data_IF_771228051003
#
_entry.id   IF_771228051003
#
_cell.length_a   1.000
_cell.length_b   1.000
_cell.length_c   1.000
_cell.angle_alpha   90.00
_cell.angle_beta   90.00
_cell.angle_gamma   90.00
#
_symmetry.space_group_name_H-M   'P 1'
#
loop_
_entity.id
_entity.type
_entity.pdbx_description
1 polymer ?
#
# COMPACT_ATOMS: atom_id res chain seq x y z
N UNK A 1 -4.98 -65.28 -7.57
CA UNK A 1 -5.12 -63.51 -7.92
C UNK A 1 -5.40 -62.81 -6.79
N UNK A 2 -4.91 -61.96 -6.12
CA UNK A 2 -5.44 -60.60 -5.55
C UNK A 2 -6.45 -60.50 -5.00
N UNK A 3 -6.96 -59.53 -4.36
CA UNK A 3 -5.81 -58.29 -3.88
C UNK A 3 -6.19 -57.91 -2.08
N UNK A 4 -5.27 -56.93 -2.42
CA UNK A 4 -4.59 -56.40 -0.75
C UNK A 4 -5.43 -54.93 -0.92
N UNK A 5 -5.69 -54.77 0.48
CA UNK A 5 -6.00 -53.03 0.63
C UNK A 5 -6.00 -53.60 2.25
N UNK A 6 -5.10 -52.15 2.41
CA UNK A 6 -5.37 -51.19 3.34
C UNK A 6 -4.03 -49.89 3.85
N UNK A 7 -4.46 -48.90 2.79
CA UNK A 7 -3.36 -47.72 3.45
C UNK A 7 -4.80 -46.67 3.77
N UNK A 8 -4.80 -46.88 5.26
CA UNK A 8 -5.39 -45.30 5.37
C UNK A 8 -5.22 -44.73 7.09
N UNK A 9 -4.05 -44.67 7.86
CA UNK A 9 -3.61 -44.60 8.82
C UNK A 9 -2.67 -43.53 9.08
N UNK A 10 -1.99 -43.33 8.04
CA UNK A 10 -1.18 -41.71 7.78
C UNK A 10 -1.55 -40.40 7.90
N UNK A 11 -2.74 -40.33 6.98
CA UNK A 11 -3.16 -38.65 6.74
C UNK A 11 -4.10 -38.33 8.11
N UNK A 12 -4.43 -38.99 9.08
CA UNK A 12 -5.10 -38.66 9.90
C UNK A 12 -4.30 -37.55 11.28
N UNK A 13 -3.09 -38.44 11.31
CA UNK A 13 -2.35 -37.65 12.44
C UNK A 13 -1.45 -36.51 11.90
N UNK A 14 -1.13 -36.35 10.67
CA UNK A 14 -0.78 -35.06 10.23
C UNK A 14 -1.95 -33.53 10.19
N UNK A 15 -3.23 -34.24 10.28
CA UNK A 15 -3.95 -33.26 10.66
C UNK A 15 -4.30 -32.61 11.54
N UNK A 16 -4.23 -33.68 12.55
CA UNK A 16 -4.33 -33.38 14.21
C UNK A 16 -3.27 -32.12 14.48
N UNK A 17 -1.84 -33.03 14.10
CA UNK A 17 -0.89 -32.22 14.13
C UNK A 17 -0.86 -30.62 14.14
N UNK A 18 -1.35 -30.80 13.01
CA UNK A 18 -1.31 -29.66 11.79
C UNK A 18 -2.57 -27.97 12.73
N UNK A 19 -3.33 -29.22 13.57
CA UNK A 19 -4.58 -28.27 13.80
C UNK A 19 -4.04 -27.93 15.12
N UNK A 20 -3.23 -28.91 15.69
CA UNK A 20 -2.75 -28.73 17.21
C UNK A 20 -1.61 -27.40 17.09
N UNK A 21 -0.70 -27.49 16.27
CA UNK A 21 0.12 -26.18 15.96
C UNK A 21 -0.20 -25.26 15.72
N UNK A 22 -1.45 -25.22 14.58
CA UNK A 22 -2.39 -23.93 14.31
C UNK A 22 -2.87 -22.97 15.56
N UNK A 23 -3.49 -24.08 16.18
CA UNK A 23 -4.17 -23.67 17.24
C UNK A 23 -3.15 -23.05 18.53
N UNK A 24 -2.22 -23.31 18.87
CA UNK A 24 -1.61 -22.93 19.70
C UNK A 24 -0.80 -21.43 19.31
N UNK A 25 -0.39 -21.55 18.06
CA UNK A 25 -0.21 -20.24 17.47
C UNK A 25 -0.80 -19.22 17.67
N UNK A 26 -2.31 -19.68 17.07
CA UNK A 26 -3.15 -18.76 16.89
C UNK A 26 -3.46 -18.41 18.37
N UNK A 27 -3.33 -18.72 19.87
CA UNK A 27 -3.49 -18.47 21.33
C UNK A 27 -2.71 -17.86 21.65
N UNK A 28 -1.04 -17.91 21.10
CA UNK A 28 0.12 -17.09 21.19
C UNK A 28 -0.28 -15.68 20.59
N UNK A 29 -0.67 -15.61 19.29
CA UNK A 29 -0.93 -14.18 18.87
C UNK A 29 -1.71 -13.50 19.43
N UNK A 30 -3.17 -14.30 19.71
CA UNK A 30 -4.40 -13.15 20.43
C UNK A 30 -4.01 -12.42 21.66
N UNK A 31 -3.28 -13.57 22.70
CA UNK A 31 -3.01 -13.08 23.56
C UNK A 31 -1.90 -12.00 23.83
N UNK A 32 -1.00 -11.87 22.48
CA UNK A 32 0.09 -11.29 22.61
C UNK A 32 -0.52 -9.61 22.08
N UNK A 33 -1.35 -9.96 21.16
CA UNK A 33 -2.18 -8.60 20.69
C UNK A 33 -2.83 -8.15 21.90
N UNK A 34 -3.53 -8.66 23.19
CA UNK A 34 -4.18 -8.70 23.69
C UNK A 34 -3.29 -7.88 25.04
N UNK A 35 -2.23 -8.20 24.92
CA UNK A 35 -0.67 -7.53 25.87
C UNK A 35 -0.55 -6.13 25.34
N UNK A 36 -0.21 -6.10 23.76
CA UNK A 36 0.18 -4.98 23.17
C UNK A 36 -1.33 -4.04 23.32
N UNK A 37 -2.69 -4.27 23.06
CA UNK A 37 -3.79 -3.58 22.82
C UNK A 37 -3.78 -2.55 24.25
N UNK A 38 -3.22 -3.79 25.39
CA UNK A 38 -3.67 -3.07 26.81
C UNK A 38 -1.86 -2.24 27.35
N UNK A 39 -1.50 -2.09 26.77
CA UNK A 39 0.01 -0.89 26.95
C UNK A 39 -0.80 0.54 26.04
N UNK A 40 -1.19 -0.42 24.78
CA UNK A 40 -1.42 1.00 24.04
C UNK A 40 -2.20 2.08 23.88
N UNK A 41 -3.35 1.46 24.70
CA UNK A 41 -4.89 2.50 24.92
C UNK A 41 -4.75 3.18 25.96
N UNK A 42 -3.41 3.35 26.55
CA UNK A 42 -3.40 4.40 27.41
C UNK A 42 -2.58 5.21 27.01
N UNK A 43 -1.86 5.27 25.52
CA UNK A 43 -0.97 6.26 25.20
C UNK A 43 -2.06 6.90 24.47
N UNK A 44 -1.66 8.59 24.25
CA UNK A 44 -2.09 9.36 23.31
C UNK A 44 -1.13 9.24 22.10
N UNK A 45 -1.79 8.56 20.59
CA UNK A 45 -1.06 8.16 19.68
C UNK A 45 -1.27 6.18 19.57
N UNK A 46 -2.15 5.71 19.99
CA UNK A 46 -2.37 4.30 20.32
C UNK A 46 -1.48 3.54 18.94
N UNK A 47 -1.51 4.08 18.14
CA UNK A 47 -1.16 3.72 16.44
C UNK A 47 0.29 3.71 16.36
N UNK A 48 1.02 4.84 17.17
CA UNK A 48 2.50 4.62 17.17
C UNK A 48 3.04 3.93 17.86
N UNK A 49 2.34 3.64 18.83
CA UNK A 49 2.74 2.47 20.06
C UNK A 49 2.75 1.03 19.38
N UNK A 50 1.91 0.98 18.61
CA UNK A 50 1.73 -0.31 17.83
C UNK A 50 2.64 -0.76 17.25
N UNK A 51 3.18 0.72 15.87
CA UNK A 51 4.10 0.51 15.82
C UNK A 51 5.35 0.40 16.09
N UNK A 52 5.75 0.96 17.43
CA UNK A 52 6.85 0.79 17.91
C UNK A 52 6.49 -0.91 18.81
N UNK A 53 5.42 -1.39 19.52
CA UNK A 53 5.35 -2.40 20.51
C UNK A 53 5.70 -4.08 19.03
N UNK A 54 4.75 -3.93 18.27
CA UNK A 54 5.27 -5.06 17.31
C UNK A 54 6.23 -5.27 17.02
N UNK A 55 6.68 -4.83 16.25
CA UNK A 55 8.07 -4.86 15.62
C UNK A 55 8.95 -5.37 17.05
N UNK A 56 8.78 -5.29 17.77
CA UNK A 56 10.08 -5.83 18.80
C UNK A 56 9.88 -6.96 18.94
N UNK A 57 8.69 -7.67 18.65
CA UNK A 57 8.54 -9.41 18.86
C UNK A 57 9.38 -9.71 18.14
N UNK A 58 10.04 -9.69 17.13
CA UNK A 58 10.87 -9.94 15.58
C UNK A 58 12.02 -10.81 16.70
N UNK A 59 12.48 -9.97 17.59
CA UNK A 59 14.00 -11.29 18.16
C UNK A 59 13.21 -12.22 18.73
N UNK A 60 11.91 -12.73 18.48
CA UNK A 60 11.54 -14.34 19.60
C UNK A 60 10.69 -14.44 18.87
N UNK A 61 9.79 -13.99 17.69
CA UNK A 61 8.96 -14.44 17.31
C UNK A 61 9.09 -14.67 16.00
N UNK A 62 8.47 -15.09 14.51
CA UNK A 62 8.82 -15.17 13.21
C UNK A 62 7.99 -14.30 12.78
N UNK A 63 8.06 -13.46 11.88
CA UNK A 63 7.74 -12.70 10.64
C UNK A 63 5.96 -13.57 10.37
N UNK A 64 5.59 -13.82 10.24
CA UNK A 64 4.44 -14.89 9.97
C UNK A 64 3.67 -14.31 11.28
N UNK A 65 3.89 -15.22 12.67
CA UNK A 65 3.56 -14.59 13.79
C UNK A 65 3.31 -13.03 14.38
N UNK A 66 4.13 -12.19 13.73
CA UNK A 66 4.38 -11.03 13.85
C UNK A 66 2.90 -10.37 13.26
N UNK A 67 2.85 -10.51 11.80
CA UNK A 67 1.53 -10.03 11.02
C UNK A 67 0.23 -10.82 11.74
N UNK A 68 -0.13 -11.82 12.25
CA UNK A 68 -0.63 -12.61 13.02
C UNK A 68 -1.07 -11.63 14.14
N UNK A 69 -0.32 -11.44 14.71
CA UNK A 69 -0.41 -10.50 16.28
C UNK A 69 -1.19 -9.00 15.22
N UNK A 70 -0.82 -8.39 14.13
CA UNK A 70 -1.70 -7.19 13.45
C UNK A 70 -2.86 -7.35 13.66
N UNK A 71 -3.04 -8.59 12.61
CA UNK A 71 -4.59 -9.11 12.62
C UNK A 71 -5.51 -8.81 13.43
N UNK A 72 -4.59 -9.80 15.04
CA UNK A 72 -5.70 -9.71 16.18
C UNK A 72 -5.53 -8.10 16.70
N UNK A 73 -4.59 -7.30 16.77
CA UNK A 73 -4.60 -5.82 17.00
C UNK A 73 -5.95 -4.97 16.42
N UNK A 74 -5.80 -5.29 15.06
CA UNK A 74 -6.74 -4.76 14.04
C UNK A 74 -7.92 -4.75 14.67
N UNK A 75 -8.39 -6.27 14.81
CA UNK A 75 -9.85 -6.93 15.67
C UNK A 75 -9.95 -6.51 17.23
N UNK A 76 -9.30 -6.23 17.81
CA UNK A 76 -9.57 -5.71 18.95
C UNK A 76 -9.73 -4.40 18.95
N UNK A 77 -8.89 -3.76 18.69
CA UNK A 77 -9.18 -2.03 18.36
C UNK A 77 -9.46 -1.61 16.71
N UNK A 78 -10.62 -1.53 16.23
CA UNK A 78 -11.27 -1.05 14.92
C UNK A 78 -10.91 -0.19 14.81
N UNK A 79 -10.13 1.21 15.81
CA UNK A 79 -9.98 2.23 15.29
C UNK A 79 -8.46 2.37 15.05
N UNK A 80 -7.62 1.67 14.44
CA UNK A 80 -6.81 1.43 14.34
C UNK A 80 -6.64 -0.05 13.35
N UNK A 81 -7.19 1.08 12.00
CA UNK A 81 -7.17 -0.04 10.97
C UNK A 81 -6.27 0.01 9.43
N UNK A 82 -5.72 1.28 9.79
CA UNK A 82 -4.59 1.65 8.65
C UNK A 82 -3.09 1.60 9.27
N UNK A 83 -2.56 0.15 9.28
CA UNK A 83 -1.45 -0.09 9.58
C UNK A 83 0.18 0.01 8.66
N UNK A 84 -0.01 0.49 7.35
CA UNK A 84 0.93 0.90 6.20
C UNK A 84 2.61 0.98 6.99
N UNK A 85 2.13 2.20 8.22
CA UNK A 85 3.24 2.46 8.64
C UNK A 85 4.23 1.39 9.83
N UNK A 86 3.13 0.35 10.29
CA UNK A 86 3.58 -0.35 10.97
C UNK A 86 4.36 -2.01 9.89
N UNK A 87 3.78 -1.88 8.89
CA UNK A 87 4.56 -3.20 8.04
C UNK A 87 5.89 -2.59 7.54
N UNK A 88 5.77 -1.40 7.24
CA UNK A 88 7.07 -0.55 6.94
C UNK A 88 7.80 -1.11 7.46
N UNK A 89 8.18 -0.84 9.40
CA UNK A 89 8.90 -0.77 10.36
C UNK A 89 8.75 -2.14 10.73
N UNK A 90 7.95 -3.61 10.03
CA UNK A 90 8.61 -5.27 9.76
C UNK A 90 9.64 -5.36 8.66
N UNK A 91 9.30 -4.75 7.85
CA UNK A 91 10.15 -4.38 6.31
C UNK A 91 11.44 -4.49 6.54
N UNK A 92 11.69 -2.96 7.31
CA UNK A 92 13.01 -2.47 7.72
C UNK A 92 13.97 -3.53 8.47
N UNK A 93 13.16 -4.02 9.76
CA UNK A 93 13.57 -5.17 10.39
C UNK A 93 14.29 -6.04 10.09
N UNK A 94 13.32 -6.80 8.68
CA UNK A 94 13.66 -7.72 8.08
C UNK A 94 14.86 -7.74 7.56
N UNK A 95 15.21 -6.71 6.79
CA UNK A 95 15.93 -6.65 5.47
C UNK A 95 17.48 -6.16 6.43
N UNK A 96 17.40 -5.83 7.59
CA UNK A 96 18.47 -5.20 8.18
C UNK A 96 19.86 -6.76 8.80
N UNK A 97 18.09 -7.66 8.95
CA UNK A 97 18.98 -9.10 9.13
C UNK A 97 20.16 -9.65 8.16
N UNK A 98 19.94 -9.12 6.70
CA UNK A 98 20.62 -9.69 5.70
C UNK A 98 20.33 -8.80 4.57
N UNK A 99 21.30 -7.45 4.58
CA UNK A 99 20.41 -6.67 3.75
C UNK A 99 21.09 -7.08 2.06
N UNK A 100 21.96 -8.20 2.12
CA UNK A 100 22.35 -8.24 0.70
C UNK A 100 20.97 -9.35 -0.40
N UNK A 101 20.21 -10.14 1.09
CA UNK A 101 19.54 -10.38 0.36
C UNK A 101 17.94 -9.55 -0.03
N UNK A 102 17.77 -8.72 0.08
CA UNK A 102 16.94 -7.62 0.14
C UNK A 102 15.62 -8.09 -0.90
N UNK A 103 15.98 -8.29 -1.95
CA UNK A 103 15.41 -8.66 -2.96
C UNK A 103 14.34 -10.28 -2.76
N UNK A 104 14.92 -11.06 -2.00
CA UNK A 104 14.63 -12.33 -1.58
C UNK A 104 13.87 -12.00 -0.79
N UNK A 105 13.61 -10.90 0.21
CA UNK A 105 13.07 -10.71 1.39
C UNK A 105 11.35 -9.76 0.90
N UNK A 106 11.60 -9.48 -0.32
CA UNK A 106 10.12 -8.27 -0.90
C UNK A 106 8.95 -9.86 -1.00
N UNK A 107 9.27 -11.02 -1.38
CA UNK A 107 8.38 -11.88 -1.18
C UNK A 107 7.92 -12.32 0.27
N UNK A 108 8.01 -11.95 1.30
CA UNK A 108 8.01 -12.27 2.71
C UNK A 108 6.62 -11.42 3.37
N UNK A 109 6.15 -10.35 2.45
CA UNK A 109 4.97 -9.59 2.64
C UNK A 109 3.97 -10.72 2.86
N UNK A 110 2.87 -10.48 3.25
CA UNK A 110 1.59 -11.51 3.53
C UNK A 110 1.01 -11.33 2.30
N UNK A 111 0.61 -12.65 1.87
CA UNK A 111 -0.03 -12.59 0.15
C UNK A 111 -1.57 -12.12 0.29
N UNK A 112 -1.93 -11.77 1.01
CA UNK A 112 -3.46 -10.97 1.24
C UNK A 112 -2.97 -9.32 1.19
N UNK A 113 -1.84 -9.19 0.89
CA UNK A 113 -1.74 -8.12 0.96
C UNK A 113 -1.67 -7.00 2.72
N UNK A 114 -1.66 -7.74 3.41
CA UNK A 114 -2.15 -6.65 4.91
C UNK A 114 -1.41 -5.86 4.57
N UNK A 115 -2.05 -5.04 5.89
CA UNK A 115 -1.21 -3.29 5.61
C UNK A 115 -0.74 -2.70 4.34
N UNK A 116 -1.60 -2.84 3.31
CA UNK A 116 -1.32 -2.42 1.86
C UNK A 116 0.14 -2.34 1.61
N UNK A 117 0.27 -3.56 1.92
CA UNK A 117 1.96 -4.23 1.65
C UNK A 117 3.06 -3.38 2.09
N UNK A 118 3.00 -2.19 3.03
CA UNK A 118 3.91 -1.34 3.68
C UNK A 118 5.10 -1.95 3.70
N UNK A 119 5.10 -3.34 4.00
CA UNK A 119 6.43 -4.28 4.32
C UNK A 119 7.56 -3.92 2.82
N UNK A 120 6.91 -4.05 2.41
CA UNK A 120 7.59 -4.37 0.79
C UNK A 120 8.60 -2.15 0.27
N UNK A 121 7.71 -1.43 0.83
CA UNK A 121 9.06 -0.30 0.96
C UNK A 121 9.90 -0.47 2.33
N UNK A 122 9.07 -0.98 3.58
CA UNK A 122 10.34 -1.29 4.61
C UNK A 122 11.36 -1.99 4.53
N UNK A 123 11.29 -3.11 3.76
CA UNK A 123 12.78 -3.57 2.96
C UNK A 123 13.30 -3.16 2.02
N UNK A 124 12.78 -2.52 0.95
CA UNK A 124 13.59 -1.73 0.11
C UNK A 124 14.21 -0.42 0.51
N UNK A 125 13.23 0.73 1.49
CA UNK A 125 14.31 1.72 2.27
C UNK A 125 15.24 1.20 3.03
N UNK A 126 14.91 0.21 3.84
CA UNK A 126 15.35 0.01 4.90
C UNK A 126 16.91 -0.71 4.73
N UNK A 127 16.80 -1.50 3.23
CA UNK A 127 18.03 -1.77 2.87
C UNK A 127 18.98 -0.57 2.61
N UNK A 128 18.30 0.67 1.56
CA UNK A 128 19.06 1.27 1.28
C UNK A 128 19.52 2.92 1.89
N UNK A 129 18.94 3.04 3.21
CA UNK A 129 18.61 3.98 3.67
C UNK A 129 19.85 5.06 3.95
N UNK A 130 20.78 4.52 4.19
CA UNK A 130 22.16 4.69 5.48
C UNK A 130 23.17 4.46 3.70
N UNK A 131 23.06 4.35 2.99
CA UNK A 131 23.74 4.38 1.31
C UNK A 131 23.56 5.64 0.43
N UNK A 132 24.68 6.22 -0.01
CA UNK A 132 24.76 6.92 -1.17
C UNK A 132 25.47 5.71 -2.24
N UNK A 133 25.18 5.84 -3.67
CA UNK A 133 25.56 4.60 -4.12
C UNK A 133 26.31 5.84 -5.12
N UNK A 134 28.11 5.20 -5.50
CA UNK A 134 28.45 5.60 -6.82
C UNK A 134 28.15 5.14 -8.05
N UNK A 135 28.12 5.59 -8.94
CA UNK A 135 28.00 5.45 -10.31
C UNK A 135 28.33 4.05 -10.59
N UNK A 136 29.32 3.29 -10.40
CA UNK A 136 30.04 2.30 -10.62
C UNK A 136 29.12 1.02 -10.16
N UNK A 137 28.45 1.50 -8.70
CA UNK A 137 27.99 0.62 -7.46
C UNK A 137 26.54 0.66 -8.25
N UNK A 138 26.00 1.75 -8.48
CA UNK A 138 24.31 1.97 -9.07
C UNK A 138 23.95 1.18 -9.96
N UNK A 139 25.12 0.93 -11.03
CA UNK A 139 24.97 0.41 -12.50
C UNK A 139 24.79 -0.65 -12.09
N UNK A 140 25.87 -1.56 -11.50
CA UNK A 140 26.15 -3.14 -10.62
C UNK A 140 24.54 -3.23 -9.98
N UNK A 141 24.32 -2.92 -9.90
CA UNK A 141 22.51 -2.76 -9.32
C UNK A 141 21.54 -2.45 -9.94
N UNK A 142 21.45 -2.00 -11.23
CA UNK A 142 20.67 -2.30 -12.17
C UNK A 142 19.68 -3.68 -12.42
N UNK A 143 20.36 -4.12 -13.05
CA UNK A 143 20.01 -5.79 -12.77
C UNK A 143 19.26 -6.24 -11.82
N UNK A 144 19.42 -6.03 -10.25
CA UNK A 144 18.78 -6.34 -9.46
C UNK A 144 16.98 -5.41 -9.07
N UNK A 145 17.33 -4.09 -9.19
CA UNK A 145 16.22 -2.98 -9.46
C UNK A 145 15.36 -3.30 -10.39
N UNK A 146 15.77 -4.15 -11.89
CA UNK A 146 14.16 -4.45 -13.02
C UNK A 146 14.11 -5.22 -12.61
N UNK A 147 14.67 -6.63 -11.40
CA UNK A 147 14.20 -7.57 -11.27
C UNK A 147 13.28 -7.58 -10.43
N UNK A 148 13.28 -6.63 -9.21
CA UNK A 148 13.07 -6.52 -7.43
C UNK A 148 11.61 -7.08 -7.67
N UNK A 149 11.00 -6.25 -8.48
CA UNK A 149 9.68 -6.52 -8.21
C UNK A 149 8.54 -7.37 -9.62
N UNK A 150 9.79 -8.34 -10.23
CA UNK A 150 9.02 -8.68 -11.01
C UNK A 150 8.45 -10.35 -10.71
N UNK A 151 7.81 -11.23 -11.38
CA UNK A 151 7.66 -12.11 -11.01
C UNK A 151 8.91 -13.04 -10.75
N UNK A 152 8.79 -14.53 -10.22
CA UNK A 152 9.75 -15.54 -9.93
C UNK A 152 8.98 -16.78 -9.39
N UNK A 153 10.16 -17.69 -9.64
CA UNK A 153 10.13 -18.76 -8.39
C UNK A 153 9.84 -18.43 -7.33
N UNK A 154 8.84 -18.94 -6.49
CA UNK A 154 8.18 -18.43 -5.24
C UNK A 154 7.56 -17.40 -5.09
N UNK A 155 7.41 -16.45 -6.13
CA UNK A 155 6.89 -15.28 -6.04
C UNK A 155 5.57 -14.43 -7.06
N UNK A 156 4.77 -15.23 -7.34
CA UNK A 156 3.81 -14.10 -8.57
C UNK A 156 2.88 -12.77 -7.86
N UNK A 157 3.22 -11.63 -7.81
CA UNK A 157 2.63 -10.91 -7.41
C UNK A 157 1.56 -10.34 -8.15
N UNK A 158 0.57 -9.80 -7.64
CA UNK A 158 -0.98 -9.53 -8.30
C UNK A 158 -0.37 -7.50 -8.92
N UNK A 159 -1.00 -7.48 -9.93
CA UNK A 159 -0.68 -5.92 -10.24
C UNK A 159 -0.46 -4.68 -9.17
N UNK A 160 -1.09 -4.65 -8.42
CA UNK A 160 -1.33 -3.97 -7.11
C UNK A 160 -0.04 -3.86 -6.56
N UNK A 161 0.18 -5.53 -6.09
CA UNK A 161 1.54 -5.95 -5.40
C UNK A 161 3.17 -5.17 -6.63
N UNK A 162 2.70 -5.41 -7.80
CA UNK A 162 4.09 -5.35 -8.41
C UNK A 162 3.78 -3.45 -8.73
N UNK A 163 2.96 -2.80 -8.65
CA UNK A 163 2.96 -1.67 -8.53
C UNK A 163 3.39 -0.72 -7.45
N UNK A 164 2.89 -1.49 -6.01
CA UNK A 164 3.34 -1.10 -4.36
C UNK A 164 4.89 -1.33 -5.06
N UNK A 165 5.17 -2.16 -5.11
CA UNK A 165 6.69 -2.71 -5.42
C UNK A 165 7.37 -1.91 -6.03
N UNK A 166 7.04 -0.92 -6.92
CA UNK A 166 7.34 -0.19 -8.30
C UNK A 166 7.81 1.49 -7.45
N UNK A 167 6.37 1.68 -6.60
CA UNK A 167 6.14 2.92 -5.81
C UNK A 167 7.86 2.96 -4.93
N UNK A 168 7.74 1.36 -3.53
CA UNK A 168 8.56 1.11 -3.17
C UNK A 168 10.20 1.90 -3.47
N UNK A 169 9.89 1.44 -5.13
CA UNK A 169 11.49 1.61 -5.38
C UNK A 169 11.66 3.14 -5.94
N UNK A 170 10.92 4.21 -5.96
CA UNK A 170 11.27 5.18 -6.26
C UNK A 170 11.28 6.04 -4.59
N UNK A 171 11.55 5.59 -3.59
CA UNK A 171 12.01 5.77 -2.27
C UNK A 171 12.93 5.62 -2.32
N UNK A 172 13.36 4.41 -2.60
CA UNK A 172 14.78 3.82 -2.41
C UNK A 172 15.86 4.60 -3.56
N UNK A 173 15.26 5.09 -4.51
CA UNK A 173 16.23 6.03 -5.52
C UNK A 173 16.40 7.52 -4.77
N UNK A 174 15.68 8.11 -3.93
CA UNK A 174 15.65 8.93 -3.41
C UNK A 174 16.89 9.40 -2.37
N UNK A 175 17.05 7.71 -1.56
CA UNK A 175 18.20 7.42 -0.65
C UNK A 175 19.75 6.95 -1.59
N UNK A 176 19.41 6.56 -2.47
CA UNK A 176 21.07 5.60 -3.06
C UNK A 176 21.53 7.16 -4.11
N UNK A 177 20.79 8.08 -4.51
CA UNK A 177 21.14 9.26 -5.36
C UNK A 177 21.00 10.49 -4.39
N UNK A 178 21.45 10.32 -3.00
CA UNK A 178 21.23 11.22 -1.90
C UNK A 178 20.40 12.82 -2.28
N UNK A 179 19.23 12.20 -2.41
CA UNK A 179 18.06 13.49 -2.30
C UNK A 179 17.72 13.89 -4.00
N UNK A 180 19.12 13.75 -4.73
CA UNK A 180 19.19 13.85 -6.64
C UNK A 180 17.60 13.69 -7.07
N UNK A 181 16.59 14.38 -6.92
CA UNK A 181 15.41 13.77 -7.96
C UNK A 181 15.43 13.93 -9.19
N UNK A 182 16.24 14.45 -10.25
CA UNK A 182 16.73 14.31 -11.22
C UNK A 182 17.15 12.59 -11.51
N UNK A 183 18.37 12.83 -11.10
CA UNK A 183 18.36 11.47 -10.93
C UNK A 183 17.94 9.90 -10.62
N UNK A 184 16.87 10.22 -9.33
CA UNK A 184 15.97 9.07 -8.78
C UNK A 184 15.16 9.14 -10.31
N UNK A 185 14.33 10.62 -11.00
CA UNK A 185 13.56 10.13 -12.05
C UNK A 185 13.97 9.01 -13.08
N UNK A 186 15.31 9.61 -13.03
CA UNK A 186 16.09 8.36 -14.13
C UNK A 186 16.30 7.41 -14.27
N UNK A 187 16.69 6.51 -12.65
CA UNK A 187 16.54 5.59 -12.15
C UNK A 187 14.96 4.89 -12.61
N UNK A 188 13.49 5.28 -12.21
CA UNK A 188 12.46 4.95 -12.80
C UNK A 188 12.15 4.78 -13.59
N UNK A 189 12.63 5.72 -14.87
CA UNK A 189 12.60 5.48 -16.75
C UNK A 189 13.31 4.03 -17.33
N UNK A 190 14.77 4.01 -16.12
CA UNK A 190 15.46 2.69 -16.92
C UNK A 190 15.27 1.79 -16.33
N UNK A 191 14.70 1.65 -15.08
CA UNK A 191 14.44 0.61 -14.23
C UNK A 191 13.07 -0.19 -14.09
N UNK A 192 12.60 0.74 -14.53
CA UNK A 192 10.72 0.36 -14.60
C UNK A 192 10.12 -0.21 -15.87
N UNK A 193 8.96 -0.43 -15.97
CA UNK A 193 8.01 -1.00 -17.17
C UNK A 193 7.05 0.52 -17.85
N UNK A 194 6.50 0.70 -18.91
CA UNK A 194 6.44 1.88 -19.11
C UNK A 194 4.93 2.05 -18.16
N UNK A 195 4.43 1.14 -18.30
CA UNK A 195 2.99 1.22 -17.09
C UNK A 195 3.19 1.48 -15.64
N UNK A 196 4.34 1.12 -15.21
CA UNK A 196 5.03 1.39 -13.54
C UNK A 196 5.46 2.41 -13.23
N UNK A 197 5.97 3.14 -14.72
CA UNK A 197 6.94 4.24 -14.34
C UNK A 197 6.22 5.35 -13.17
N UNK A 198 4.74 5.65 -13.87
CA UNK A 198 3.90 6.66 -13.01
C UNK A 198 4.22 6.67 -11.72
N UNK A 199 3.94 5.45 -10.99
CA UNK A 199 4.20 4.76 -9.65
C UNK A 199 5.41 4.63 -8.60
N UNK A 200 6.44 4.44 -9.67
CA UNK A 200 7.46 4.85 -9.17
C UNK A 200 8.05 6.40 -9.11
N UNK A 201 7.73 7.41 -9.95
CA UNK A 201 8.24 8.76 -9.80
C UNK A 201 7.19 9.37 -8.85
N UNK A 202 6.14 8.96 -8.38
CA UNK A 202 5.01 8.80 -7.11
C UNK A 202 5.90 8.86 -6.12
N UNK A 203 6.15 7.15 -5.55
CA UNK A 203 7.07 7.47 -4.80
C UNK A 203 8.84 8.03 -4.81
N UNK A 204 9.15 8.55 -5.94
CA UNK A 204 9.99 9.45 -5.58
C UNK A 204 10.09 11.31 -5.26
N UNK A 205 8.52 11.29 -5.48
CA UNK A 205 8.04 12.81 -4.64
C UNK A 205 7.57 12.50 -3.38
N UNK A 206 7.05 11.22 -2.98
CA UNK A 206 6.56 11.01 -1.84
C UNK A 206 7.42 11.10 -0.96
N UNK A 207 8.18 10.48 -1.28
CA UNK A 207 10.03 10.95 -0.30
C UNK A 207 10.14 11.95 0.81
N UNK A 208 9.67 13.07 -0.69
CA UNK A 208 9.96 14.38 0.21
C UNK A 208 8.96 15.19 0.37
N UNK A 209 7.73 14.35 0.54
CA UNK A 209 6.78 15.14 1.15
C UNK A 209 5.97 14.36 2.38
N UNK A 210 6.19 13.22 2.35
CA UNK A 210 5.75 12.19 3.56
C UNK A 210 7.10 11.95 4.20
N UNK A 211 7.86 12.20 5.10
CA UNK A 211 8.93 11.69 6.10
C UNK A 211 7.99 11.04 6.87
N UNK A 212 8.69 9.82 7.08
CA UNK A 212 7.98 8.99 8.54
C UNK A 212 8.97 8.76 9.63
N UNK A 213 10.62 8.42 8.75
CA UNK A 213 11.36 8.05 9.94
C UNK A 213 12.64 9.17 9.86
N UNK A 214 13.20 9.13 10.94
CA UNK A 214 14.32 10.43 11.25
C UNK A 214 15.23 10.51 9.75
N UNK A 215 15.51 9.19 9.20
CA UNK A 215 16.14 9.67 8.06
C UNK A 215 15.50 9.97 6.91
N UNK A 216 14.20 9.55 6.95
CA UNK A 216 13.73 10.43 5.95
C UNK A 216 13.74 12.06 6.13
N UNK A 217 13.53 12.84 7.21
CA UNK A 217 13.90 13.86 7.55
C UNK A 217 15.04 14.61 7.11
N UNK A 218 16.25 13.48 7.69
CA UNK A 218 17.70 13.68 7.34
C UNK A 218 18.29 14.01 5.84
N UNK A 219 17.40 13.20 5.21
CA UNK A 219 17.93 13.11 3.33
C UNK A 219 17.05 14.53 3.01
N UNK A 220 15.82 14.49 3.82
CA UNK A 220 15.26 15.82 2.68
C UNK A 220 15.94 17.01 3.34
N UNK A 221 16.87 17.06 4.30
CA UNK A 221 17.63 18.29 5.08
C UNK A 221 18.92 18.38 4.05
N UNK A 222 19.09 17.16 3.10
CA UNK A 222 20.43 17.33 2.29
C UNK A 222 19.84 18.05 1.12
N UNK A 223 18.48 18.19 0.60
CA UNK A 223 18.24 18.56 -1.10
C UNK A 223 18.09 20.30 -0.80
N UNK A 224 19.10 20.43 -2.13
CA UNK A 224 19.65 21.76 -1.92
C UNK A 224 18.67 22.58 -2.07
N UNK A 225 17.04 22.60 -2.34
CA UNK A 225 15.72 23.14 -2.35
C UNK A 225 14.65 22.73 -1.81
N UNK A 226 14.01 23.02 -1.11
CA UNK A 226 12.70 22.31 -0.40
C UNK A 226 11.58 22.83 -0.48
N UNK A 227 10.44 22.10 -1.14
CA UNK A 227 9.37 22.42 -1.58
C UNK A 227 8.48 23.26 0.10
N UNK A 228 7.68 24.03 -0.29
CA UNK A 228 6.89 24.59 0.98
C UNK A 228 5.58 24.45 -0.12
N UNK A 229 4.24 24.91 1.31
CA UNK A 229 2.96 24.60 0.49
C UNK A 229 3.11 26.13 -0.80
N UNK A 230 3.91 27.10 -0.24
CA UNK A 230 3.96 28.54 -0.76
C UNK A 230 4.38 27.97 -2.22
N UNK A 231 5.95 27.44 -2.72
CA UNK A 231 6.63 27.51 -3.43
C UNK A 231 6.42 26.04 -4.13
N UNK A 232 5.44 25.38 -3.85
CA UNK A 232 5.48 23.78 -4.89
C UNK A 232 5.08 23.69 -6.08
N UNK A 233 4.37 24.73 -6.43
CA UNK A 233 4.01 24.80 -7.58
C UNK A 233 5.42 25.49 -8.61
N UNK A 234 5.68 26.32 -8.29
CA UNK A 234 7.22 26.77 -9.17
C UNK A 234 8.26 25.74 -8.44
N UNK A 235 8.42 24.99 -7.50
CA UNK A 235 9.43 23.75 -7.41
C UNK A 235 9.07 22.38 -8.24
N UNK A 236 7.38 22.33 -8.47
CA UNK A 236 7.05 21.35 -9.35
C UNK A 236 7.76 21.25 -11.07
N UNK A 237 7.47 22.93 -11.45
CA UNK A 237 7.54 23.61 -12.37
C UNK A 237 8.44 23.23 -13.32
N UNK A 238 9.74 22.94 -12.76
CA UNK A 238 11.30 22.94 -13.07
C UNK A 238 11.72 21.36 -13.99
N UNK A 239 10.76 20.56 -13.57
CA UNK A 239 11.13 19.19 -14.23
C UNK A 239 10.25 19.32 -15.56
N UNK A 240 10.20 20.17 -16.26
CA UNK A 240 9.12 20.53 -17.72
C UNK A 240 9.08 19.54 -18.33
N UNK A 241 8.60 17.82 -18.20
CA UNK A 241 7.91 16.91 -18.72
C UNK A 241 6.57 17.26 -17.46
N UNK A 242 5.14 17.40 -18.36
CA UNK A 242 4.13 17.32 -17.35
C UNK A 242 3.46 16.02 -16.56
N UNK A 243 4.21 14.74 -16.92
CA UNK A 243 3.75 13.63 -16.28
C UNK A 243 4.94 13.36 -14.89
N UNK A 244 5.31 14.46 -15.00
CA UNK A 244 6.52 14.29 -13.83
C UNK A 244 6.19 15.77 -12.64
N UNK A 245 6.29 16.66 -13.50
CA UNK A 245 5.38 18.16 -12.67
C UNK A 245 4.25 17.51 -12.04
N UNK A 246 3.09 16.68 -12.92
CA UNK A 246 2.03 16.54 -11.91
C UNK A 246 1.76 15.47 -10.91
N UNK A 247 2.80 14.42 -11.49
CA UNK A 247 3.43 13.72 -10.17
C UNK A 247 3.77 14.29 -8.84
N UNK A 248 4.78 15.34 -9.20
CA UNK A 248 4.97 16.00 -7.95
C UNK A 248 4.18 17.18 -7.48
N UNK A 249 3.06 17.58 -8.11
CA UNK A 249 1.75 18.53 -7.57
C UNK A 249 1.10 17.49 -6.70
N UNK A 250 0.79 16.27 -7.04
CA UNK A 250 -0.14 15.02 -6.70
C UNK A 250 0.73 14.68 -4.56
N UNK A 251 1.68 14.21 -5.25
CA UNK A 251 2.38 14.02 -3.74
C UNK A 251 2.56 14.91 -3.04
N UNK A 252 2.05 16.21 -3.61
CA UNK A 252 2.16 17.48 -2.35
C UNK A 252 1.48 17.60 -1.37
N UNK A 253 0.26 16.47 -1.70
CA UNK A 253 -0.62 16.95 -0.80
C UNK A 253 -0.67 17.02 0.83
N UNK A 254 0.52 16.65 1.41
CA UNK A 254 0.59 16.62 2.55
C UNK A 254 0.45 18.35 3.52
N UNK A 255 0.92 19.06 2.74
CA UNK A 255 1.05 20.63 2.39
C UNK A 255 -0.70 20.87 2.35
N UNK A 256 -1.43 20.22 1.55
CA UNK A 256 -3.09 20.57 1.37
C UNK A 256 -3.60 19.89 2.58
N UNK A 257 -3.34 18.72 3.74
CA UNK A 257 -4.12 17.95 4.47
C UNK A 257 -5.77 18.67 4.59
N UNK A 258 -5.87 19.79 5.32
CA UNK A 258 -6.94 20.22 6.02
C UNK A 258 -7.49 20.86 5.02
N UNK A 259 -7.25 21.42 3.90
CA UNK A 259 -7.90 21.41 2.43
C UNK A 259 -8.87 20.49 1.92
N UNK A 260 -8.29 19.20 1.58
CA UNK A 260 -8.53 17.98 0.94
C UNK A 260 -9.65 17.63 1.97
N UNK A 261 -9.78 17.47 2.94
CA UNK A 261 -11.09 17.46 3.75
C UNK A 261 -12.70 18.05 3.26
N UNK A 262 -12.50 18.80 2.06
CA UNK A 262 -13.66 19.65 1.30
C UNK A 262 -14.04 19.14 -0.04
N UNK A 263 -14.78 19.05 -0.84
CA UNK A 263 -14.75 18.93 -2.04
C UNK A 263 -14.17 20.24 -2.67
N UNK A 264 -14.77 21.53 -2.11
CA UNK A 264 -13.93 22.22 -2.63
C UNK A 264 -12.50 22.83 -2.83
N UNK A 265 -11.81 22.50 -1.29
CA UNK A 265 -10.16 22.08 -1.18
C UNK A 265 -9.93 21.08 -2.27
N UNK A 266 -10.33 20.21 -2.52
CA UNK A 266 -9.86 19.08 -3.89
C UNK A 266 -9.81 19.67 -4.84
N UNK A 267 -11.11 20.40 -5.71
CA UNK A 267 -10.89 21.02 -6.58
C UNK A 267 -9.96 22.06 -7.01
N UNK A 268 -10.02 22.90 -6.02
CA UNK A 268 -8.82 23.87 -5.79
C UNK A 268 -7.08 23.34 -5.59
N UNK A 269 -7.03 22.46 -5.19
CA UNK A 269 -5.64 21.17 -5.20
C UNK A 269 -5.20 20.86 -6.37
N UNK A 270 -5.77 20.11 -6.99
CA UNK A 270 -6.35 19.62 -8.31
C UNK A 270 -6.17 20.78 -9.83
N UNK A 271 -6.57 21.58 -9.19
CA UNK A 271 -6.34 23.20 -9.96
C UNK A 271 -5.12 23.10 -10.65
N UNK A 272 -5.05 23.78 -11.97
CA UNK A 272 -4.28 23.95 -12.69
C UNK A 272 -2.32 22.93 -12.04
N UNK A 273 -2.80 21.87 -12.64
CA UNK A 273 -2.06 20.52 -12.86
C UNK A 273 -1.96 21.14 -14.54
N UNK A 274 -0.62 20.39 -14.99
CA UNK A 274 -0.21 20.82 -16.62
C UNK A 274 -0.76 20.34 -17.68
N UNK A 275 -1.85 19.16 -17.54
CA UNK A 275 -2.72 18.88 -18.84
C UNK A 275 -3.96 18.44 -18.21
N UNK A 276 -4.99 17.92 -18.88
CA UNK A 276 -6.40 17.37 -18.11
C UNK A 276 -5.96 15.64 -17.49
N UNK A 277 -4.99 15.27 -18.18
CA UNK A 277 -4.81 13.82 -18.11
C UNK A 277 -4.23 13.99 -16.29
N UNK A 278 -3.38 14.79 -16.19
CA UNK A 278 -2.52 14.73 -14.74
C UNK A 278 -3.40 15.76 -13.80
N UNK A 279 -4.80 16.73 -14.51
CA UNK A 279 -5.51 16.90 -13.69
C UNK A 279 -6.41 16.00 -13.29
N UNK A 280 -6.74 14.46 -14.35
CA UNK A 280 -7.68 13.54 -14.02
C UNK A 280 -7.05 12.24 -12.79
N UNK A 281 -5.96 12.28 -13.00
CA UNK A 281 -4.74 11.82 -12.00
C UNK A 281 -4.94 12.36 -10.44
N UNK A 282 -4.92 13.87 -10.69
CA UNK A 282 -4.99 14.27 -9.30
C UNK A 282 -6.06 14.01 -8.81
N UNK A 283 -7.41 14.19 -9.39
CA UNK A 283 -8.76 13.47 -8.47
C UNK A 283 -8.65 12.44 -8.61
N UNK A 284 -8.24 11.34 -9.28
CA UNK A 284 -7.93 10.24 -9.05
C UNK A 284 -7.47 9.74 -7.76
N UNK A 285 -5.96 10.52 -7.47
CA UNK A 285 -5.54 9.96 -6.19
C UNK A 285 -5.83 10.87 -4.88
N UNK A 286 -6.30 12.17 -5.20
CA UNK A 286 -6.36 13.15 -3.93
C UNK A 286 -8.24 12.02 -3.62
N UNK A 287 -9.04 12.28 -4.53
CA UNK A 287 -10.07 11.11 -4.17
C UNK A 287 -10.27 10.09 -3.25
N UNK A 288 -9.12 9.18 -3.38
CA UNK A 288 -8.47 7.75 -2.68
C UNK A 288 -8.20 8.36 -1.16
N UNK A 289 -7.91 9.52 -0.99
CA UNK A 289 -7.59 9.31 0.73
C UNK A 289 -8.73 9.94 1.09
N UNK A 290 -10.16 9.94 0.45
CA UNK A 290 -11.51 10.08 1.10
C UNK A 290 -11.40 8.34 1.72
N UNK A 291 -11.21 7.64 0.91
CA UNK A 291 -11.38 5.59 1.71
C UNK A 291 -10.39 5.66 2.44
N UNK A 292 -9.07 6.18 2.50
CA UNK A 292 -8.05 5.70 2.93
C UNK A 292 -8.00 6.28 4.86
N UNK A 293 -8.47 7.59 4.52
CA UNK A 293 -8.88 8.58 6.10
C UNK A 293 -9.77 8.04 6.65
N UNK A 294 -10.71 7.05 6.31
CA UNK A 294 -12.18 7.00 6.69
C UNK A 294 -12.20 5.35 6.83
N UNK A 295 -11.09 4.53 7.09
CA UNK A 295 -10.86 3.02 6.99
C UNK A 295 -11.18 2.71 8.01
N UNK A 296 -12.69 2.91 8.85
CA UNK A 296 -13.23 3.26 10.32
C UNK A 296 -14.99 3.49 10.62
N UNK A 297 -14.71 4.59 9.71
CA UNK A 297 -16.29 5.28 9.79
C UNK A 297 -16.67 5.94 7.99
N UNK A 298 -16.84 4.97 7.56
CA UNK A 298 -17.70 5.23 5.89
C UNK A 298 -18.23 6.64 5.70
N UNK A 299 -18.90 7.27 6.85
CA UNK A 299 -20.11 7.89 6.51
C UNK A 299 -19.23 9.44 6.34
N UNK A 300 -17.91 9.64 6.81
CA UNK A 300 -17.28 10.69 6.67
C UNK A 300 -16.96 11.14 4.89
N UNK A 301 -16.49 9.81 4.59
CA UNK A 301 -15.98 9.79 3.25
C UNK A 301 -17.17 9.54 2.24
N UNK A 302 -18.75 9.40 2.23
CA UNK A 302 -19.95 9.65 2.19
C UNK A 302 -20.23 11.13 1.72
N UNK A 303 -20.14 12.14 2.81
CA UNK A 303 -20.29 13.05 3.34
C UNK A 303 -19.55 14.15 1.91
N UNK A 304 -18.08 13.74 2.17
CA UNK A 304 -17.16 14.22 1.29
C UNK A 304 -17.21 14.15 0.00
N UNK A 305 -17.91 12.58 -0.44
CA UNK A 305 -18.22 12.82 -1.94
C UNK A 305 -19.43 13.58 -2.52
N UNK A 306 -20.02 14.03 -1.22
CA UNK A 306 -21.70 14.47 -1.49
C UNK A 306 -21.08 16.29 -2.12
N UNK A 307 -19.97 16.78 -1.23
CA UNK A 307 -19.47 18.01 -1.66
C UNK A 307 -19.00 18.11 -2.76
N UNK A 308 -17.89 16.67 -3.12
CA UNK A 308 -17.56 16.70 -4.62
C UNK A 308 -18.31 17.35 -6.20
N UNK A 309 -17.80 18.12 -6.37
CA UNK A 309 -18.32 18.93 -7.58
C UNK A 309 -18.58 17.81 -8.94
N UNK A 310 -19.58 18.05 -9.83
CA UNK A 310 -19.60 16.79 -11.09
C UNK A 310 -18.66 17.82 -11.72
N UNK A 311 -18.09 17.18 -12.93
CA UNK A 311 -17.96 15.65 -12.91
C UNK A 311 -16.96 15.05 -12.16
N UNK A 312 -16.80 15.16 -10.96
CA UNK A 312 -15.76 14.28 -10.10
C UNK A 312 -16.57 13.19 -9.65
N UNK A 313 -17.79 13.81 -8.87
CA UNK A 313 -18.67 13.05 -8.04
C UNK A 313 -18.80 11.37 -7.95
N UNK A 314 -19.23 11.14 -9.35
CA UNK A 314 -18.91 9.54 -9.35
C UNK A 314 -17.54 8.90 -8.93
N UNK A 315 -16.31 9.52 -9.66
CA UNK A 315 -15.06 9.26 -9.10
C UNK A 315 -14.85 9.18 -8.01
N UNK A 316 -15.46 9.92 -7.22
CA UNK A 316 -15.07 10.15 -5.46
C UNK A 316 -15.47 8.97 -4.87
N UNK A 317 -16.86 8.17 -5.37
CA UNK A 317 -17.38 6.76 -5.21
C UNK A 317 -16.38 5.69 -5.16
N UNK A 318 -16.10 5.66 -6.79
CA UNK A 318 -15.29 4.93 -7.23
C UNK A 318 -13.89 4.75 -6.48
N UNK A 319 -13.34 5.65 -6.60
CA UNK A 319 -11.76 5.61 -6.01
C UNK A 319 -11.90 5.60 -4.45
N UNK A 320 -12.31 6.00 -3.65
CA UNK A 320 -13.12 5.76 -2.12
C UNK A 320 -13.63 4.48 -1.95
N UNK A 321 -14.28 3.48 -2.83
CA UNK A 321 -14.41 2.54 -2.42
C UNK A 321 -13.26 1.18 -2.84
N UNK A 322 -12.55 2.01 -4.16
CA UNK A 322 -11.11 0.86 -4.60
C UNK A 322 -10.23 1.20 -3.21
N UNK A 323 -9.72 2.26 -2.71
CA UNK A 323 -8.99 2.64 -1.77
C UNK A 323 -9.52 1.85 -0.43
N UNK A 324 -10.53 1.62 -0.29
CA UNK A 324 -10.89 1.07 0.84
C UNK A 324 -10.94 -0.55 0.73
N UNK A 325 -11.08 -1.49 -0.11
CA UNK A 325 -10.42 -2.47 -0.99
C UNK A 325 -9.30 -2.78 -0.53
N UNK A 326 -8.25 -2.00 -0.98
CA UNK A 326 -7.17 -1.72 -1.21
C UNK A 326 -6.66 -2.39 0.71
N UNK A 327 -7.09 -1.42 1.45
CA UNK A 327 -6.90 -2.03 2.63
C UNK A 327 -7.16 -3.07 3.78
N UNK A 328 -8.21 -3.27 2.76
CA UNK A 328 -9.62 -4.76 3.10
C UNK A 328 -9.86 -5.64 2.72
N UNK A 329 -8.34 -6.11 1.67
CA UNK A 329 -8.42 -7.59 0.90
C UNK A 329 -9.13 -8.77 1.57
N UNK A 330 -9.07 -8.62 2.86
CA UNK A 330 -9.38 -10.05 2.90
C UNK A 330 -11.00 -10.67 2.93
N UNK A 331 -11.79 -9.39 3.28
CA UNK A 331 -13.53 -9.11 3.03
C UNK A 331 -14.00 -8.37 1.74
N UNK A 332 -13.38 -7.43 1.77
CA UNK A 332 -13.98 -6.19 0.58
C UNK A 332 -15.23 -5.82 0.96
N UNK A 333 -15.84 -6.41 2.06
CA UNK A 333 -17.53 -6.40 2.25
C UNK A 333 -18.23 -4.58 2.67
N UNK A 334 -16.84 -4.09 2.85
CA UNK A 334 -16.42 -2.60 3.54
C UNK A 334 -16.49 -2.18 2.45
N UNK A 335 -16.21 -2.11 1.07
CA UNK A 335 -16.12 -1.38 0.05
C UNK A 335 -17.04 -1.01 -0.74
N UNK A 336 -18.37 -2.76 -0.81
CA UNK A 336 -18.92 -2.88 -1.29
C UNK A 336 -20.52 -2.09 -0.51
N UNK A 337 -20.37 -2.10 0.86
CA UNK A 337 -21.05 -1.54 1.28
C UNK A 337 -20.79 0.12 1.55
N UNK A 338 -19.61 0.77 1.21
CA UNK A 338 -19.54 1.81 1.05
C UNK A 338 -20.34 2.70 -0.28
N UNK A 339 -20.13 1.17 -1.04
CA UNK A 339 -20.74 1.63 -3.29
C UNK A 339 -22.53 1.70 -2.09
N UNK A 340 -22.99 0.33 -1.62
CA UNK A 340 -24.25 0.43 -1.46
C UNK A 340 -25.01 1.90 -0.42
N UNK A 341 -24.06 2.47 0.30
CA UNK A 341 -24.37 4.02 0.67
C UNK A 341 -24.22 4.90 0.31
N UNK A 342 -23.58 4.98 -1.30
CA UNK A 342 -23.96 6.05 -1.87
C UNK A 342 -25.15 6.30 -2.43
N UNK A 343 -25.32 7.60 -3.05
CA UNK A 343 -26.67 7.83 -3.55
C UNK A 343 -27.05 7.44 -4.96
N UNK A 344 -28.16 6.75 -5.10
CA UNK A 344 -28.85 5.63 -5.46
C UNK A 344 -28.10 5.81 -7.15
N UNK A 345 -27.76 7.56 -7.96
CA UNK A 345 -27.33 7.72 -9.06
C UNK A 345 -25.79 6.80 -9.35
N UNK A 346 -25.02 6.90 -8.06
CA UNK A 346 -23.30 6.60 -8.21
C UNK A 346 -23.79 5.22 -7.91
N UNK A 347 -24.57 4.59 -7.38
CA UNK A 347 -24.22 2.98 -6.97
C UNK A 347 -23.42 2.18 -8.07
N UNK A 348 -24.03 1.98 -8.99
CA UNK A 348 -23.65 1.41 -10.21
C UNK A 348 -22.63 1.60 -10.69
N UNK A 349 -22.10 2.52 -10.86
CA UNK A 349 -20.85 2.95 -11.11
C UNK A 349 -19.77 2.79 -10.02
N UNK A 350 -19.79 2.95 -8.93
CA UNK A 350 -19.14 2.56 -7.53
C UNK A 350 -18.83 0.98 -7.62
N UNK A 351 -20.29 -0.18 -7.90
CA UNK A 351 -19.90 -1.16 -7.67
C UNK A 351 -19.51 -1.78 -9.15
N UNK A 352 -19.28 -1.12 -10.22
CA UNK A 352 -19.14 -1.61 -11.14
C UNK A 352 -17.38 -1.16 -11.42
N UNK A 353 -16.85 -0.20 -10.78
CA UNK A 353 -15.48 0.23 -10.60
C UNK A 353 -14.98 -1.40 -9.74
N UNK A 354 -15.12 -1.37 -8.74
CA UNK A 354 -14.98 -2.87 -7.77
C UNK A 354 -14.51 -3.54 -8.71
N UNK A 355 -15.77 -4.07 -9.51
CA UNK A 355 -15.67 -5.06 -10.23
C UNK A 355 -14.78 -5.26 -11.28
N UNK A 356 -14.52 -4.12 -11.87
CA UNK A 356 -13.65 -3.76 -12.59
C UNK A 356 -11.84 -3.92 -12.01
N UNK A 357 -12.02 -3.19 -10.80
CA UNK A 357 -10.44 -3.40 -10.47
C UNK A 357 -9.81 -4.97 -9.75
N UNK A 358 -11.00 -5.97 -9.65
CA UNK A 358 -10.57 -6.89 -8.53
C UNK A 358 -9.35 -7.82 -9.18
N UNK A 359 -9.39 -7.84 -11.21
CA UNK A 359 -7.95 -8.19 -11.31
C UNK A 359 -6.69 -7.86 -10.63
N UNK A 360 -6.83 -6.16 -10.75
CA UNK A 360 -5.94 -5.55 -10.21
C UNK A 360 -5.74 -5.99 -9.00
N UNK A 361 -5.94 -6.19 -8.06
CA UNK A 361 -5.77 -6.41 -6.55
C UNK A 361 -6.00 -7.55 -6.45
N UNK A 362 -6.61 -8.60 -7.12
CA UNK A 362 -6.61 -10.14 -6.55
C UNK A 362 -5.61 -10.97 -7.36
N UNK A 363 -5.61 -10.35 -8.60
CA UNK A 363 -5.29 -11.34 -9.64
C UNK A 363 -6.28 -12.96 -9.83
N UNK A 364 -5.38 -13.61 -10.21
CA UNK A 364 -6.28 -14.93 -10.69
C UNK A 364 -5.91 -15.93 -9.05
N UNK A 365 -7.02 -15.67 -8.15
CA UNK A 365 -6.70 -16.17 -6.48
C UNK A 365 -8.52 -16.39 -6.13
N UNK A 366 -7.80 -17.04 -5.18
CA UNK A 366 -9.09 -17.43 -4.25
C UNK A 366 -9.83 -15.95 -3.57
N UNK A 367 -9.29 -15.26 -3.57
CA UNK A 367 -9.68 -14.26 -2.72
C UNK A 367 -10.84 -12.83 -3.72
N UNK A 368 -10.25 -13.36 -5.05
CA UNK A 368 -11.07 -12.74 -5.72
C UNK A 368 -12.29 -13.53 -6.24
N UNK A 369 -12.22 -14.71 -6.43
CA UNK A 369 -13.15 -15.32 -6.46
C UNK A 369 -14.80 -15.53 -5.03
N UNK A 370 -13.98 -15.12 -3.86
CA UNK A 370 -14.73 -14.87 -2.93
C UNK A 370 -15.28 -13.44 -2.64
N UNK A 371 -14.40 -12.25 -3.05
CA UNK A 371 -15.09 -11.00 -3.57
C UNK A 371 -15.80 -10.99 -4.62
N UNK A 372 -15.78 -11.54 -5.54
CA UNK A 372 -16.96 -11.66 -6.58
C UNK A 372 -18.10 -12.11 -6.47
N UNK A 373 -18.27 -13.23 -5.22
CA UNK A 373 -19.45 -13.94 -5.00
C UNK A 373 -20.14 -12.61 -4.00
N UNK A 374 -19.73 -11.49 -3.37
CA UNK A 374 -20.10 -10.67 -3.23
C UNK A 374 -20.95 -9.73 -3.68
N UNK A 375 -19.99 -9.16 -4.99
CA UNK A 375 -20.25 -8.49 -5.70
C UNK A 375 -22.03 -8.94 -6.62
N UNK A 376 -23.02 -7.79 -6.76
CA UNK A 376 -24.57 -7.90 -7.14
C UNK A 376 -24.53 -8.95 -8.69
N UNK A 377 -25.13 -9.99 -8.79
CA UNK A 377 -25.31 -10.63 -9.63
C UNK A 377 -24.74 -10.16 -11.17
N UNK A 378 -25.45 -8.93 -11.37
CA UNK A 378 -25.32 -8.58 -12.80
C UNK A 378 -24.06 -7.94 -13.19
N UNK A 379 -23.07 -7.56 -11.82
CA UNK A 379 -21.84 -7.23 -12.78
C UNK A 379 -20.87 -8.80 -11.46
N UNK A 380 -21.50 -10.07 -11.55
CA UNK A 380 -20.17 -10.92 -11.33
C UNK A 380 -19.70 -11.23 -11.93
N UNK A 381 -20.01 -11.27 -13.47
CA UNK A 381 -19.08 -11.56 -14.61
C UNK A 381 -18.06 -10.99 -14.91
N UNK A 382 -18.43 -9.68 -14.60
CA UNK A 382 -17.30 -8.70 -14.70
C UNK A 382 -16.11 -8.68 -14.10
N UNK A 383 -16.60 -8.89 -13.23
CA UNK A 383 -15.77 -9.26 -11.98
C UNK A 383 -14.78 -10.44 -12.12
N UNK A 384 -15.22 -11.44 -12.38
CA UNK A 384 -14.50 -12.77 -12.44
C UNK A 384 -13.80 -12.35 -13.85
N UNK A 385 -14.43 -11.54 -15.00
CA UNK A 385 -13.32 -12.27 -16.22
C UNK A 385 -11.76 -11.71 -15.83
N UNK A 386 -11.44 -12.37 -16.37
CA UNK A 386 -9.66 -12.87 -16.56
C UNK A 386 -9.24 -11.61 -17.38
N UNK A 387 -7.88 -11.64 -17.21
CA UNK A 387 -7.29 -10.15 -17.76
C UNK A 387 -7.19 -10.49 -19.24
#
# INVERSE_FOLDING_TARGET
MKPVLTVSAFFVISACAFALVFSAGARSAHSEAQRIVKICSGELGHAECYEREIPRLLPSHSLESAFEVVRQVRAIDPAYQFCHVLAHKLGERIVAEDPERWVDAIPLNPADGLCSNGFIHGVLGGRFRAEVLDSVTLQKLIPDFTRACAPREGWNPTDLDTAICSHGMGHLYMFISDADIPSSLSLCENTMPEALKRVCREGVYMQIYQPLEPDDFLLIERMPVKPTKETVRSFCARYQKDEYEGACLRESWPFFREELKTGEGIAQFCSGQPNSQEEIACYEAALTLSGRFTLGDSSQALSLCGEVREPWRPMCYASGARAILEEDRVDGSKAITFCMNAPALHQVECLTSLADTANFIFGDTSEKERFCAQIPRELRMRCEARP
#
